data_IF_764917185888
#
_entry.id   IF_764917185888
#
_cell.length_a   1.000
_cell.length_b   1.000
_cell.length_c   1.000
_cell.angle_alpha   90.00
_cell.angle_beta   90.00
_cell.angle_gamma   90.00
#
_symmetry.space_group_name_H-M   'P 1'
#
loop_
_entity.id
_entity.type
_entity.pdbx_description
1 polymer ?
#
# COMPACT_ATOMS: atom_id res chain seq x y z
N UNK A 1 -87.65 15.66 18.16
CA UNK A 1 -87.88 14.36 17.20
C UNK A 1 -87.69 14.85 16.02
N UNK A 2 -86.62 14.43 15.67
CA UNK A 2 -86.17 15.14 13.97
C UNK A 2 -85.27 14.48 13.39
N UNK A 3 -85.98 13.72 12.07
CA UNK A 3 -85.09 13.38 11.19
C UNK A 3 -83.58 12.95 10.52
N UNK A 4 -82.93 11.93 10.25
CA UNK A 4 -82.01 11.95 9.77
C UNK A 4 -81.66 12.46 8.25
N UNK A 5 -80.59 13.14 7.61
CA UNK A 5 -80.56 13.46 6.55
C UNK A 5 -79.02 12.67 6.45
N UNK A 6 -78.60 12.17 5.46
CA UNK A 6 -77.87 11.44 4.65
C UNK A 6 -76.95 12.60 3.83
N UNK A 7 -75.71 12.74 4.21
CA UNK A 7 -74.55 13.07 3.23
C UNK A 7 -73.15 12.45 3.10
N UNK A 8 -72.58 12.55 2.29
CA UNK A 8 -71.66 11.33 1.87
C UNK A 8 -69.61 11.78 2.28
N UNK A 9 -69.15 11.24 2.04
CA UNK A 9 -67.58 11.83 1.64
C UNK A 9 -67.14 12.46 2.39
N UNK A 10 -65.28 11.75 3.03
CA UNK A 10 -64.48 12.36 2.35
C UNK A 10 -63.40 12.16 3.57
N UNK A 11 -62.85 10.84 3.43
CA UNK A 11 -61.63 10.99 4.54
C UNK A 11 -60.33 11.39 3.38
N UNK A 12 -59.67 12.97 3.67
CA UNK A 12 -58.67 13.18 3.28
C UNK A 12 -57.75 12.51 4.42
N UNK A 13 -56.20 12.02 3.70
CA UNK A 13 -55.20 12.18 4.32
C UNK A 13 -54.04 11.82 3.17
N UNK A 14 -53.49 13.39 2.63
CA UNK A 14 -52.59 12.94 1.77
C UNK A 14 -51.04 12.69 2.18
N UNK A 15 -50.13 11.70 1.33
CA UNK A 15 -48.96 11.44 1.92
C UNK A 15 -48.26 12.02 0.41
N UNK A 16 -47.16 12.89 0.79
CA UNK A 16 -46.50 13.69 0.09
C UNK A 16 -45.45 12.52 -1.14
N UNK A 17 -45.27 12.88 -2.11
CA UNK A 17 -44.24 12.22 -3.22
C UNK A 17 -42.78 12.28 -3.19
N UNK A 18 -41.95 11.40 -3.38
CA UNK A 18 -40.71 11.57 -3.78
C UNK A 18 -40.58 10.13 -4.78
N UNK A 19 -40.31 10.48 -6.41
CA UNK A 19 -39.43 10.09 -7.12
C UNK A 19 -38.31 9.19 -7.03
N UNK A 20 -38.17 7.87 -7.14
CA UNK A 20 -36.69 7.86 -7.09
C UNK A 20 -36.97 6.97 -8.65
N UNK A 21 -36.62 7.48 -9.41
CA UNK A 21 -35.65 6.96 -11.07
C UNK A 21 -34.66 6.26 -10.91
N UNK A 22 -34.74 5.19 -11.56
CA UNK A 22 -33.25 4.52 -12.54
C UNK A 22 -32.28 3.49 -11.18
N UNK A 23 -32.25 2.51 -11.88
CA UNK A 23 -30.99 1.34 -11.50
C UNK A 23 -30.92 0.88 -12.62
N UNK A 24 -30.31 1.62 -13.74
CA UNK A 24 -29.86 0.83 -15.16
C UNK A 24 -28.18 0.30 -14.29
N UNK A 25 -28.19 -0.43 -14.12
CA UNK A 25 -27.08 -1.51 -14.06
C UNK A 25 -26.15 -1.04 -15.32
N UNK A 26 -25.14 -0.48 -14.76
CA UNK A 26 -23.68 -0.18 -15.31
C UNK A 26 -23.21 -0.75 -14.85
N UNK A 27 -22.42 -2.30 -14.69
CA UNK A 27 -21.48 -2.68 -14.57
C UNK A 27 -20.03 -1.85 -14.18
N UNK A 28 -19.71 -1.34 -13.12
CA UNK A 28 -18.61 -0.66 -12.88
C UNK A 28 -17.48 -1.77 -13.05
N UNK A 29 -16.83 -1.60 -14.56
CA UNK A 29 -15.83 -2.30 -14.79
C UNK A 29 -14.78 -1.83 -14.45
N UNK A 30 -14.50 -2.62 -12.97
CA UNK A 30 -12.98 -2.02 -12.49
C UNK A 30 -12.15 -1.76 -13.54
N UNK A 31 -11.39 -0.26 -13.68
CA UNK A 31 -10.20 -0.54 -14.21
C UNK A 31 -9.30 -1.46 -14.08
N UNK A 32 -8.86 -2.32 -14.98
CA UNK A 32 -8.16 -3.10 -14.83
C UNK A 32 -6.91 -2.54 -15.50
N UNK A 33 -5.54 -2.69 -13.90
CA UNK A 33 -4.73 -2.41 -13.81
C UNK A 33 -3.69 -2.72 -14.88
N UNK A 34 -3.56 -1.94 -15.97
CA UNK A 34 -2.72 -2.35 -16.75
C UNK A 34 -1.77 -2.40 -16.23
N UNK A 35 -0.84 -3.91 -15.98
CA UNK A 35 0.82 -3.85 -15.56
C UNK A 35 1.68 -3.37 -17.10
N UNK A 36 1.68 -2.12 -16.80
CA UNK A 36 2.34 -1.54 -17.46
C UNK A 36 3.79 -0.89 -16.62
N UNK A 37 4.80 -2.12 -15.78
CA UNK A 37 5.86 -1.63 -15.31
C UNK A 37 7.00 -2.48 -16.72
N UNK A 38 7.11 -1.47 -17.93
CA UNK A 38 8.10 -1.90 -18.43
C UNK A 38 9.30 -2.48 -17.71
N UNK A 39 10.19 -3.61 -17.54
CA UNK A 39 11.34 -4.67 -16.76
C UNK A 39 12.12 -3.68 -17.58
N UNK A 40 12.76 -2.34 -17.12
CA UNK A 40 14.09 -1.77 -16.85
C UNK A 40 14.60 -2.87 -16.18
N UNK A 41 15.98 -3.01 -16.75
CA UNK A 41 16.46 -4.35 -15.82
C UNK A 41 16.67 -4.02 -14.59
N UNK A 42 16.28 -4.67 -13.14
CA UNK A 42 16.36 -4.66 -12.05
C UNK A 42 18.01 -4.83 -11.89
N UNK A 43 18.79 -4.05 -11.43
CA UNK A 43 19.73 -4.35 -11.03
C UNK A 43 19.93 -5.09 -9.59
N UNK A 44 20.00 -6.02 -8.97
CA UNK A 44 20.71 -6.23 -7.61
C UNK A 44 21.71 -5.54 -7.08
N UNK A 45 21.35 -4.78 -5.86
CA UNK A 45 22.45 -4.28 -5.16
C UNK A 45 22.73 -5.11 -4.16
N UNK A 46 24.54 -5.48 -4.51
CA UNK A 46 25.46 -6.42 -3.54
C UNK A 46 25.67 -5.60 -2.56
N UNK A 47 25.82 -6.67 -1.73
CA UNK A 47 26.06 -5.74 0.00
C UNK A 47 25.04 -4.91 0.50
N UNK A 48 24.19 -4.77 0.25
CA UNK A 48 22.68 -4.25 1.44
C UNK A 48 21.74 -4.85 1.43
N UNK A 49 21.91 -5.66 1.58
CA UNK A 49 21.22 -7.10 2.10
C UNK A 49 20.90 -7.07 3.35
N UNK A 50 19.90 -7.03 4.14
CA UNK A 50 19.34 -7.45 5.54
C UNK A 50 18.91 -8.43 5.98
N UNK A 51 19.57 -9.18 6.52
CA UNK A 51 18.83 -10.64 7.17
C UNK A 51 18.57 -10.56 8.58
N UNK A 52 17.26 -11.43 8.99
CA UNK A 52 16.83 -11.50 9.88
C UNK A 52 16.42 -13.11 9.95
N UNK A 53 16.93 -13.87 10.58
CA UNK A 53 16.36 -15.23 11.05
C UNK A 53 15.80 -15.59 9.12
N UNK A 54 15.08 -16.50 9.57
CA UNK A 54 14.31 -16.39 7.76
C UNK A 54 13.77 -15.62 7.36
N UNK A 55 14.04 -14.58 7.18
CA UNK A 55 13.81 -13.22 7.03
C UNK A 55 15.01 -12.78 5.88
N UNK A 56 14.75 -12.56 4.64
CA UNK A 56 15.90 -11.63 3.76
C UNK A 56 15.58 -10.47 2.82
N UNK A 57 15.96 -9.38 3.14
CA UNK A 57 15.45 -7.86 2.28
C UNK A 57 16.67 -7.53 1.73
N UNK A 58 16.41 -6.96 0.67
CA UNK A 58 17.61 -6.08 -0.74
C UNK A 58 17.19 -4.80 -0.96
N UNK A 59 17.83 -4.90 -2.08
CA UNK A 59 17.66 -3.48 -2.96
C UNK A 59 18.04 -3.73 -4.39
N UNK A 60 16.97 -3.38 -4.49
CA UNK A 60 17.27 -3.36 -6.35
C UNK A 60 17.18 -2.06 -6.69
N UNK A 61 18.65 -1.45 -7.87
CA UNK A 61 18.07 -0.18 -8.44
C UNK A 61 17.61 -0.45 -10.15
N UNK A 62 17.24 0.16 -10.61
CA UNK A 62 17.11 0.94 -12.19
C UNK A 62 17.79 1.59 -12.82
N UNK A 63 18.23 1.78 -14.00
CA UNK A 63 18.58 2.35 -15.03
C UNK A 63 18.75 4.28 -14.44
N UNK A 64 17.42 4.25 -14.61
CA UNK A 64 16.78 5.85 -14.22
C UNK A 64 17.36 6.57 -12.37
N UNK A 65 17.94 5.65 -11.83
CA UNK A 65 18.33 5.65 -10.01
C UNK A 65 17.37 5.49 -9.36
N UNK A 66 16.08 5.07 -9.58
CA UNK A 66 15.21 5.04 -8.77
C UNK A 66 15.20 3.30 -7.94
N UNK A 67 15.06 2.97 -6.86
CA UNK A 67 15.57 2.56 -5.84
C UNK A 67 14.18 1.64 -4.91
N UNK A 68 14.49 0.40 -5.52
CA UNK A 68 12.81 -0.68 -4.28
C UNK A 68 13.87 -1.48 -3.36
N UNK A 69 13.02 -1.84 -2.24
CA UNK A 69 13.41 -2.65 -1.32
C UNK A 69 12.36 -3.85 -1.45
N UNK A 70 13.18 -5.17 -1.76
CA UNK A 70 12.11 -6.49 -1.81
C UNK A 70 12.72 -7.03 -0.91
N UNK A 71 11.48 -8.01 -0.26
CA UNK A 71 11.73 -8.50 1.25
C UNK A 71 10.98 -10.00 0.58
N UNK A 72 11.74 -11.35 1.26
CA UNK A 72 11.15 -12.13 0.90
C UNK A 72 11.36 -12.96 2.57
N UNK A 73 10.28 -14.09 2.74
CA UNK A 73 10.18 -14.41 4.15
C UNK A 73 9.91 -16.29 3.53
N UNK A 74 10.28 -17.49 4.59
CA UNK A 74 10.07 -18.45 4.28
C UNK A 74 10.40 -19.39 5.98
N UNK A 75 9.87 -20.41 5.75
CA UNK A 75 9.13 -20.82 7.15
C UNK A 75 8.39 -20.69 7.86
N UNK A 76 6.99 -20.09 7.34
CA UNK A 76 6.48 -19.31 8.30
C UNK A 76 6.67 -18.51 9.47
N UNK A 77 8.00 -17.54 8.86
CA UNK A 77 8.05 -16.80 9.60
C UNK A 77 7.97 -15.41 9.09
N UNK A 78 6.99 -14.40 10.06
CA UNK A 78 6.30 -13.52 10.14
C UNK A 78 7.41 -12.08 9.97
N UNK A 79 7.65 -11.30 8.89
CA UNK A 79 8.47 -10.47 8.94
C UNK A 79 8.01 -9.10 8.13
N UNK A 80 8.22 -8.16 8.47
CA UNK A 80 8.06 -6.75 8.09
C UNK A 80 9.56 -6.10 7.22
N UNK A 81 9.14 -4.92 6.43
CA UNK A 81 10.09 -4.49 5.71
C UNK A 81 9.76 -3.53 5.11
N UNK A 82 10.78 -2.37 5.43
CA UNK A 82 10.70 -1.05 4.78
C UNK A 82 11.55 -0.40 3.93
N UNK A 83 11.43 0.09 2.90
CA UNK A 83 12.80 1.40 2.50
C UNK A 83 13.26 2.35 3.36
N UNK A 84 14.09 2.35 3.40
CA UNK A 84 14.35 3.59 4.19
C UNK A 84 15.50 4.65 2.98
N UNK A 85 15.00 6.28 3.54
CA UNK A 85 16.29 7.34 2.85
C UNK A 85 16.72 7.86 3.78
N UNK A 86 18.06 8.51 3.80
CA UNK A 86 18.62 9.74 4.47
C UNK A 86 19.38 10.77 3.14
N UNK A 87 19.48 11.94 3.44
CA UNK A 87 20.05 12.89 2.83
C UNK A 87 21.25 13.61 3.62
N UNK A 88 22.31 13.89 2.63
CA UNK A 88 22.98 14.22 3.37
C UNK A 88 22.77 16.37 3.51
N UNK A 89 22.66 16.97 4.57
CA UNK A 89 22.81 18.26 4.72
C UNK A 89 21.47 18.69 5.20
N UNK A 90 20.26 17.68 5.23
CA UNK A 90 18.74 17.74 5.76
C UNK A 90 18.95 18.25 6.96
N UNK A 91 19.77 18.50 8.00
CA UNK A 91 19.98 18.76 9.59
C UNK A 91 19.50 17.50 10.04
N UNK A 92 19.38 16.20 9.75
CA UNK A 92 18.65 15.63 10.72
C UNK A 92 19.76 14.45 10.37
N UNK A 93 19.93 13.82 11.57
CA UNK A 93 20.48 12.28 11.75
C UNK A 93 19.79 10.91 11.59
N UNK A 94 18.34 11.15 11.15
CA UNK A 94 17.99 9.80 10.88
C UNK A 94 17.00 9.45 9.92
N UNK A 95 17.36 8.19 9.66
CA UNK A 95 16.77 7.60 8.23
C UNK A 95 15.25 7.19 8.35
N UNK A 96 14.65 7.64 6.81
CA UNK A 96 12.98 7.98 7.19
C UNK A 96 12.56 7.08 6.27
N UNK A 97 11.72 6.16 6.43
CA UNK A 97 10.80 5.55 5.88
C UNK A 97 10.44 6.26 4.39
N UNK A 98 10.16 5.84 3.29
CA UNK A 98 9.67 6.31 2.14
C UNK A 98 9.07 5.23 1.26
N UNK A 99 8.90 4.08 1.75
CA UNK A 99 7.74 3.52 1.59
C UNK A 99 6.76 3.31 2.52
N UNK A 100 5.54 2.32 2.58
CA UNK A 100 5.11 1.73 3.52
C UNK A 100 5.48 0.36 4.02
N UNK A 101 4.81 -0.11 5.35
CA UNK A 101 5.61 -0.87 5.63
C UNK A 101 4.84 -2.13 5.09
N UNK A 102 5.69 -3.08 4.31
CA UNK A 102 5.32 -4.65 4.08
C UNK A 102 5.51 -5.90 4.86
N UNK A 103 4.17 -6.30 5.37
CA UNK A 103 4.14 -7.65 5.72
C UNK A 103 4.23 -8.51 4.90
N UNK A 104 4.86 -9.58 5.08
CA UNK A 104 5.44 -10.62 4.50
C UNK A 104 5.53 -12.28 5.12
N UNK A 105 4.71 -12.94 4.94
CA UNK A 105 4.50 -14.44 5.90
C UNK A 105 5.01 -15.32 4.62
N UNK A 106 5.90 -16.16 4.46
CA UNK A 106 6.13 -17.42 3.31
C UNK A 106 6.16 -16.98 1.75
N UNK A 107 6.35 -15.69 1.75
CA UNK A 107 5.97 -14.77 0.56
C UNK A 107 7.09 -13.66 0.36
N UNK A 108 7.18 -13.39 -1.30
CA UNK A 108 7.88 -12.39 -1.32
C UNK A 108 7.47 -11.09 -1.65
N UNK A 109 7.78 -9.62 -1.63
CA UNK A 109 6.93 -8.49 -1.67
C UNK A 109 8.11 -7.29 -2.30
N UNK A 110 7.67 -6.38 -3.07
CA UNK A 110 8.72 -5.17 -3.29
C UNK A 110 7.70 -3.88 -2.75
N UNK A 111 8.53 -3.18 -2.44
CA UNK A 111 8.36 -1.79 -2.16
C UNK A 111 7.03 -0.82 -3.41
N UNK A 112 7.79 -1.44 -4.57
CA UNK A 112 7.75 -0.46 -5.72
C UNK A 112 8.95 0.13 -5.78
N UNK A 113 9.58 1.30 -6.81
CA UNK A 113 10.74 2.38 -6.93
C UNK A 113 10.20 3.21 -6.47
N UNK A 114 11.41 3.98 -5.88
CA UNK A 114 11.00 5.33 -5.23
C UNK A 114 12.29 6.20 -5.86
N UNK A 115 12.11 7.12 -6.57
CA UNK A 115 13.36 8.27 -6.53
C UNK A 115 14.30 8.49 -5.34
N UNK A 116 15.63 7.93 -5.61
CA UNK A 116 16.96 8.06 -4.42
C UNK A 116 16.95 9.21 -4.09
N UNK A 117 16.89 10.36 -5.32
CA UNK A 117 17.33 11.94 -4.74
C UNK A 117 18.89 11.83 -5.10
N UNK A 118 18.98 13.29 -4.83
CA UNK A 118 20.50 13.80 -5.18
C UNK A 118 20.75 13.83 -3.61
N UNK A 119 22.01 13.08 -3.62
CA UNK A 119 23.07 13.49 -1.99
C UNK A 119 21.82 12.71 -1.20
N UNK A 120 21.26 11.47 -1.84
CA UNK A 120 20.62 10.43 -1.01
C UNK A 120 20.88 9.08 -0.92
N UNK A 121 21.17 8.35 0.36
CA UNK A 121 21.37 6.91 0.66
C UNK A 121 20.12 6.42 0.81
N UNK A 122 19.80 5.21 0.16
CA UNK A 122 18.65 4.14 0.80
C UNK A 122 18.74 3.02 1.08
N UNK A 123 18.49 2.37 2.37
CA UNK A 123 18.54 1.18 2.62
C UNK A 123 17.20 0.26 3.40
N UNK A 124 17.00 -0.91 3.14
CA UNK A 124 16.40 -2.08 3.78
C UNK A 124 16.27 -1.83 5.14
N UNK A 125 15.47 -2.36 5.73
CA UNK A 125 15.34 -2.56 7.23
C UNK A 125 14.34 -3.79 7.34
N UNK A 126 14.65 -4.44 7.71
CA UNK A 126 13.85 -6.38 8.53
C UNK A 126 13.68 -6.20 9.58
N UNK A 127 12.29 -6.58 9.76
CA UNK A 127 12.19 -7.12 11.41
C UNK A 127 11.51 -8.42 10.57
N UNK A 128 11.90 -9.52 11.86
CA UNK A 128 11.59 -10.85 12.19
C UNK A 128 10.23 -10.85 13.09
N UNK A 129 9.07 -10.36 13.24
CA UNK A 129 8.04 -10.61 14.36
C UNK A 129 7.82 -11.78 14.85
N UNK A 130 8.57 -12.59 14.42
CA UNK A 130 8.27 -14.63 15.09
C UNK A 130 9.51 -14.62 16.21
N UNK A 131 10.90 -14.09 15.48
CA UNK A 131 12.15 -13.99 16.53
C UNK A 131 12.09 -13.26 17.33
N UNK A 132 12.02 -11.97 16.98
CA UNK A 132 12.23 -10.32 17.75
C UNK A 132 13.36 -10.37 17.27
N UNK A 133 14.23 -10.50 15.92
CA UNK A 133 15.55 -10.47 15.21
C UNK A 133 14.97 -9.16 14.29
N UNK A 134 16.25 -8.04 14.61
CA UNK A 134 16.04 -6.76 13.65
C UNK A 134 17.21 -7.06 12.83
N UNK A 135 17.26 -6.41 11.41
CA UNK A 135 18.70 -5.63 10.50
C UNK A 135 17.97 -4.36 9.67
N UNK A 136 19.24 -4.10 9.20
CA UNK A 136 19.34 -2.89 8.61
C UNK A 136 20.26 -3.15 7.37
N UNK A 137 20.36 -3.19 5.94
CA UNK A 137 20.83 -3.07 5.21
C UNK A 137 21.95 -1.85 4.61
N UNK A 138 23.48 -2.05 4.69
CA UNK A 138 24.34 -0.89 3.75
C UNK A 138 23.19 0.15 3.14
N UNK A 139 23.74 1.33 3.36
CA UNK A 139 23.29 2.35 2.76
C UNK A 139 24.24 2.68 1.29
N UNK A 140 23.07 2.65 0.31
CA UNK A 140 23.56 3.16 -1.11
C UNK A 140 22.77 4.30 -1.60
N UNK A 141 23.91 5.45 -2.20
CA UNK A 141 23.88 6.37 -2.31
C UNK A 141 23.97 6.70 -3.86
#
# INVERSE_FOLDING_TARGET
MGRLRTHAAAIGTAVAATTALLAAGTAEAAPAQTGQSEASASGYVPGADAVAGQCKAWLNRRSDGDVQAVGQSWNNNECVFVLQRKRVGSGGYGWTAVSYSYWILNSKNSTGYHWNGTNAGSRVCLWNYTTGAEDCGAAVW
#
